data_IF_843986839844
#
_entry.id   IF_843986839844
#
_cell.length_a   1.000
_cell.length_b   1.000
_cell.length_c   1.000
_cell.angle_alpha   90.00
_cell.angle_beta   90.00
_cell.angle_gamma   90.00
#
_symmetry.space_group_name_H-M   'P 1'
#
loop_
_entity.id
_entity.type
_entity.pdbx_description
1 polymer ?
#
# COMPACT_ATOMS: atom_id res chain seq x y z
N UNK A 1 -5.32 13.62 8.98
CA UNK A 1 -5.60 12.29 8.57
C UNK A 1 -5.28 11.62 7.39
N UNK A 2 -5.16 10.83 7.05
CA UNK A 2 -3.60 9.67 6.15
C UNK A 2 -3.99 10.66 4.78
N UNK A 3 -5.41 11.07 4.44
CA UNK A 3 -5.40 11.63 3.33
C UNK A 3 -5.35 13.17 2.70
N UNK A 4 -4.98 13.55 3.96
CA UNK A 4 -4.25 14.75 4.24
C UNK A 4 -3.09 14.80 3.39
N UNK A 5 -2.43 14.25 3.77
CA UNK A 5 -1.03 14.08 3.18
C UNK A 5 -0.42 13.83 1.88
N UNK A 6 -1.82 13.21 1.62
CA UNK A 6 -1.12 12.34 0.31
C UNK A 6 -2.52 12.31 -0.88
N UNK A 7 -3.27 13.62 -0.54
CA UNK A 7 -4.10 14.13 -1.05
C UNK A 7 -5.16 15.39 -0.55
N UNK A 8 -4.24 16.39 -0.61
CA UNK A 8 -4.72 17.86 -0.13
C UNK A 8 -6.07 18.13 -0.37
N UNK A 9 -6.87 18.82 0.36
CA UNK A 9 -8.31 19.38 0.53
C UNK A 9 -9.07 18.14 -0.64
N UNK A 10 -8.72 16.91 -0.19
CA UNK A 10 -9.95 15.48 -0.53
C UNK A 10 -11.41 15.84 -0.64
N UNK A 11 -11.97 16.59 0.67
CA UNK A 11 -12.98 16.81 0.87
C UNK A 11 -13.63 17.85 -0.13
N UNK A 12 -13.29 18.69 -0.97
CA UNK A 12 -13.75 19.43 -1.83
C UNK A 12 -14.02 18.55 -2.97
N UNK A 13 -13.18 17.44 -3.43
CA UNK A 13 -13.47 16.32 -4.38
C UNK A 13 -14.51 15.61 -4.09
N UNK A 14 -15.31 15.39 -2.56
CA UNK A 14 -15.56 14.32 -2.16
C UNK A 14 -17.09 14.70 -3.34
N UNK A 15 -17.80 12.92 -3.80
CA UNK A 15 -18.77 13.36 -4.40
C UNK A 15 -19.72 12.23 -3.40
N UNK A 16 -20.73 12.97 -2.74
CA UNK A 16 -21.86 12.17 -1.57
C UNK A 16 -22.56 11.40 -2.56
N UNK A 17 -22.43 10.11 -1.39
CA UNK A 17 -23.24 9.13 -2.02
C UNK A 17 -24.24 8.63 -0.95
N UNK A 18 -25.10 7.88 -1.04
CA UNK A 18 -26.19 7.44 0.12
C UNK A 18 -25.46 6.36 0.58
N UNK A 19 -24.98 6.35 1.94
CA UNK A 19 -24.07 5.46 2.67
C UNK A 19 -24.67 4.23 2.46
N UNK A 20 -24.13 2.75 1.91
CA UNK A 20 -24.02 2.23 1.98
C UNK A 20 -22.93 1.55 3.55
N UNK A 21 -23.85 0.60 4.15
CA UNK A 21 -22.99 -0.14 5.11
C UNK A 21 -21.94 -0.88 5.12
N UNK A 22 -21.20 -0.85 4.94
CA UNK A 22 -19.60 -1.55 4.70
C UNK A 22 -19.74 -3.01 5.78
N UNK A 23 -19.12 -4.06 5.78
CA UNK A 23 -19.31 -5.09 6.71
C UNK A 23 -17.85 -4.92 6.35
N UNK A 24 -16.96 -4.94 7.50
CA UNK A 24 -15.86 -5.48 7.85
C UNK A 24 -15.93 -6.38 9.04
N UNK A 25 -14.77 -7.43 8.96
CA UNK A 25 -14.76 -8.62 9.82
C UNK A 25 -14.90 -7.88 11.35
N UNK A 26 -14.60 -6.64 11.83
CA UNK A 26 -14.46 -5.58 12.63
C UNK A 26 -15.51 -4.85 13.35
N UNK A 27 -16.47 -4.93 12.88
CA UNK A 27 -17.80 -4.28 12.87
C UNK A 27 -18.37 -3.40 11.13
N UNK A 28 -19.44 -2.83 11.65
CA UNK A 28 -19.88 -1.84 10.37
C UNK A 28 -18.84 -0.58 10.55
N UNK A 29 -18.58 -0.31 9.03
CA UNK A 29 -17.78 1.37 8.51
C UNK A 29 -18.92 2.36 7.88
N UNK A 30 -18.34 2.95 8.30
CA UNK A 30 -19.18 4.42 7.95
C UNK A 30 -18.58 5.06 6.64
N UNK A 31 -19.41 5.21 5.61
CA UNK A 31 -18.94 6.06 4.21
C UNK A 31 -19.25 7.40 4.21
N UNK A 32 -18.04 8.46 4.65
CA UNK A 32 -18.24 10.01 4.22
C UNK A 32 -18.32 9.78 2.77
N UNK A 33 -17.72 9.26 1.63
CA UNK A 33 -17.85 9.66 0.14
C UNK A 33 -16.81 9.15 -0.71
N UNK A 34 -17.00 9.46 -1.81
CA UNK A 34 -16.10 8.82 -2.99
C UNK A 34 -15.19 10.03 -3.11
N UNK A 35 -13.89 9.52 -3.49
CA UNK A 35 -12.90 10.72 -4.40
C UNK A 35 -12.14 9.57 -5.81
N UNK A 36 -11.75 10.20 -6.71
CA UNK A 36 -11.36 9.32 -7.85
C UNK A 36 -9.80 10.20 -7.62
N UNK A 37 -9.07 9.04 -7.43
CA UNK A 37 -7.60 9.42 -7.37
C UNK A 37 -6.68 8.39 -8.27
N UNK A 38 -5.91 9.12 -9.25
CA UNK A 38 -5.01 8.48 -10.14
C UNK A 38 -3.90 7.99 -9.45
N UNK A 39 -3.25 6.08 -9.31
CA UNK A 39 -2.45 5.89 -8.98
C UNK A 39 -1.50 5.84 -10.32
N UNK A 40 -0.19 6.56 -10.10
CA UNK A 40 0.72 6.39 -11.51
C UNK A 40 1.82 5.32 -10.52
N UNK A 41 2.35 4.40 -11.46
CA UNK A 41 3.19 3.43 -11.01
C UNK A 41 4.17 3.59 -12.05
N UNK A 42 5.52 3.84 -11.80
CA UNK A 42 6.84 4.44 -12.54
C UNK A 42 7.29 2.84 -12.74
N UNK A 43 7.72 2.34 -14.46
CA UNK A 43 7.89 1.27 -15.02
C UNK A 43 8.82 1.50 -15.72
N UNK A 44 9.77 0.76 -16.40
CA UNK A 44 10.94 1.07 -17.36
C UNK A 44 10.52 1.24 -18.74
N UNK A 45 9.69 0.72 -18.60
CA UNK A 45 8.59 0.82 -20.58
C UNK A 45 7.90 2.02 -20.58
N UNK A 46 7.43 3.20 -19.47
CA UNK A 46 6.54 3.56 -19.29
C UNK A 46 5.57 3.71 -18.29
N UNK A 47 5.35 4.97 -17.63
CA UNK A 47 4.34 4.80 -16.01
C UNK A 47 3.10 3.79 -16.62
N UNK A 48 2.50 3.10 -15.32
CA UNK A 48 0.98 2.51 -15.95
C UNK A 48 0.37 3.53 -14.75
N UNK A 49 -0.82 3.79 -15.60
CA UNK A 49 -1.39 4.82 -15.08
C UNK A 49 -3.01 4.23 -14.47
N UNK A 50 -3.40 4.12 -13.29
CA UNK A 50 -5.09 3.60 -12.74
C UNK A 50 -5.06 4.85 -12.35
N UNK A 51 -7.18 4.85 -12.76
CA UNK A 51 -7.74 5.64 -12.23
C UNK A 51 -9.48 5.06 -11.18
N UNK A 52 -8.68 4.69 -9.92
CA UNK A 52 -9.74 3.94 -9.48
C UNK A 52 -10.46 5.21 -8.55
N UNK A 53 -11.49 4.62 -8.30
CA UNK A 53 -12.44 5.40 -7.47
C UNK A 53 -12.65 4.60 -6.51
N UNK A 54 -12.29 5.77 -5.12
CA UNK A 54 -11.97 5.51 -3.53
C UNK A 54 -13.32 5.45 -2.88
N UNK A 55 -13.88 4.42 -2.50
CA UNK A 55 -14.89 4.77 -0.75
C UNK A 55 -13.67 5.61 0.50
N UNK A 56 -14.08 6.59 0.83
CA UNK A 56 -13.67 7.71 1.78
C UNK A 56 -14.48 6.63 3.04
N UNK A 57 -13.61 6.34 4.10
CA UNK A 57 -14.28 5.95 5.54
C UNK A 57 -13.98 6.78 7.06
N UNK A 58 -14.48 6.79 7.29
CA UNK A 58 -14.27 7.43 8.95
C UNK A 58 -14.10 7.06 10.00
N UNK A 59 -13.80 5.69 9.61
CA UNK A 59 -13.98 4.75 11.38
C UNK A 59 -12.67 3.45 10.76
N UNK A 60 -12.02 3.67 9.91
CA UNK A 60 -10.97 2.57 9.24
C UNK A 60 -9.78 3.21 10.03
N UNK A 61 -9.56 1.72 10.90
CA UNK A 61 -7.94 1.80 11.13
C UNK A 61 -6.49 1.38 10.35
N UNK A 62 -7.18 1.45 8.87
CA UNK A 62 -5.96 0.74 7.85
C UNK A 62 -5.51 2.10 7.34
N UNK A 63 -4.59 2.61 7.55
CA UNK A 63 -4.02 3.73 6.60
C UNK A 63 -3.22 3.74 5.28
N UNK A 64 -4.23 3.63 4.47
CA UNK A 64 -3.73 3.25 3.05
C UNK A 64 -5.10 3.40 2.17
N UNK A 65 -4.82 2.95 0.89
CA UNK A 65 -5.14 2.74 -0.32
C UNK A 65 -5.67 1.23 -0.31
N UNK A 66 -6.58 0.97 -0.29
CA UNK A 66 -7.51 -0.65 -0.55
C UNK A 66 -7.95 -0.81 -1.91
N UNK A 67 -7.35 -1.41 -3.06
CA UNK A 67 -8.11 -2.12 -4.05
C UNK A 67 -8.61 -2.95 -3.85
N UNK A 68 -9.61 -3.06 -4.19
CA UNK A 68 -10.84 -4.14 -4.42
C UNK A 68 -10.41 -5.10 -5.37
N UNK A 69 -11.05 -6.55 -5.10
CA UNK A 69 -11.08 -7.41 -6.10
C UNK A 69 -11.71 -6.83 -7.68
N UNK A 70 -12.57 -6.07 -7.77
CA UNK A 70 -13.32 -5.41 -8.76
C UNK A 70 -12.19 -4.62 -9.62
N UNK A 71 -10.98 -3.78 -9.30
CA UNK A 71 -10.38 -3.33 -9.76
C UNK A 71 -8.96 -4.22 -9.93
N UNK A 72 -8.72 -5.21 -9.28
CA UNK A 72 -7.94 -6.37 -9.59
C UNK A 72 -8.51 -7.08 -10.49
N UNK A 73 -9.43 -7.32 -11.80
CA UNK A 73 -10.17 -7.58 -12.10
C UNK A 73 -10.03 -6.98 -13.62
N UNK A 74 -10.44 -5.54 -13.52
CA UNK A 74 -10.08 -4.61 -14.25
C UNK A 74 -9.36 -4.19 -14.46
N UNK A 75 -7.99 -4.09 -13.77
CA UNK A 75 -6.71 -3.69 -14.64
C UNK A 75 -5.85 -4.92 -14.93
N UNK A 76 -6.40 -6.27 -14.43
CA UNK A 76 -5.62 -7.53 -15.18
C UNK A 76 -4.40 -7.35 -14.12
N UNK A 77 -4.78 -7.16 -12.20
CA UNK A 77 -3.72 -7.26 -11.30
C UNK A 77 -3.74 -8.10 -10.79
N UNK A 78 -2.49 -8.97 -10.88
CA UNK A 78 -2.13 -10.39 -10.10
C UNK A 78 -0.85 -10.33 -9.61
N UNK A 79 -1.06 -10.95 -8.48
CA UNK A 79 0.03 -11.36 -7.59
C UNK A 79 0.49 -12.99 -7.94
N UNK A 80 1.74 -13.04 -7.75
CA UNK A 80 2.40 -14.24 -8.03
C UNK A 80 3.21 -14.40 -7.03
N UNK A 81 3.02 -15.87 -6.32
CA UNK A 81 4.23 -16.23 -5.31
C UNK A 81 4.92 -17.31 -5.50
N UNK A 82 6.36 -16.85 -6.09
CA UNK A 82 7.40 -17.42 -6.75
C UNK A 82 8.73 -17.28 -5.85
N UNK A 83 9.57 -18.02 -6.75
CA UNK A 83 11.09 -17.41 -6.09
C UNK A 83 11.01 -15.65 -5.45
N UNK A 84 10.05 -14.85 -5.87
CA UNK A 84 9.94 -13.54 -5.82
C UNK A 84 8.82 -13.16 -5.82
N UNK A 85 8.04 -12.44 -4.99
CA UNK A 85 6.34 -12.16 -4.84
C UNK A 85 6.14 -10.63 -5.74
N UNK A 86 6.19 -11.23 -6.60
CA UNK A 86 5.79 -9.82 -7.86
C UNK A 86 4.31 -9.84 -8.38
N UNK A 87 4.06 -8.25 -8.78
CA UNK A 87 2.72 -7.71 -9.00
C UNK A 87 2.69 -8.17 -10.57
N UNK A 88 1.79 -8.40 -11.38
CA UNK A 88 1.66 -7.88 -12.32
C UNK A 88 0.67 -7.01 -12.76
N UNK A 89 0.59 -6.21 -13.96
CA UNK A 89 -0.62 -5.41 -14.67
C UNK A 89 -0.81 -5.38 -15.54
N UNK A 90 -2.06 -5.68 -15.76
CA UNK A 90 -2.58 -5.98 -17.48
C UNK A 90 -2.69 -4.58 -17.81
N UNK A 91 -1.80 -4.08 -19.20
CA UNK A 91 -2.10 -2.93 -20.01
C UNK A 91 -3.39 -3.36 -21.13
N UNK A 92 -3.86 -2.27 -21.66
CA UNK A 92 -4.18 -2.10 -23.13
C UNK A 92 -4.41 -2.87 -24.09
N UNK A 93 -2.57 -2.74 -23.90
CA UNK A 93 -1.90 -3.79 -25.42
C UNK A 93 -1.30 -5.25 -24.83
N UNK A 94 -2.17 -5.85 -23.93
CA UNK A 94 -2.18 -7.31 -24.03
C UNK A 94 -1.31 -7.49 -22.99
N UNK A 95 0.03 -6.82 -22.99
CA UNK A 95 1.18 -7.06 -22.39
C UNK A 95 1.23 -6.77 -20.91
N UNK A 96 1.76 -7.82 -19.98
CA UNK A 96 1.62 -7.78 -18.52
C UNK A 96 2.94 -7.22 -18.10
N UNK A 97 2.87 -5.96 -17.51
CA UNK A 97 4.56 -5.73 -16.76
C UNK A 97 4.16 -5.83 -14.95
N UNK A 98 5.53 -6.42 -15.25
CA UNK A 98 6.20 -7.64 -13.48
C UNK A 98 6.62 -5.97 -13.15
N UNK A 99 6.33 -6.10 -11.90
CA UNK A 99 6.82 -4.95 -10.60
C UNK A 99 7.03 -6.21 -9.33
N UNK A 100 8.76 -6.29 -9.26
CA UNK A 100 9.02 -6.61 -8.12
C UNK A 100 8.52 -5.47 -6.92
N UNK A 101 7.85 -6.18 -5.68
CA UNK A 101 7.28 -5.56 -4.46
C UNK A 101 8.12 -4.94 -4.18
N UNK A 102 9.62 -5.35 -3.88
CA UNK A 102 10.52 -5.40 -2.51
C UNK A 102 11.67 -4.25 -3.64
N UNK A 103 10.76 -3.59 -5.00
CA UNK A 103 11.57 -2.53 -5.50
C UNK A 103 10.91 -1.34 -5.83
N UNK A 104 9.97 -1.05 -5.11
CA UNK A 104 8.40 -0.24 -5.23
C UNK A 104 8.71 0.85 -4.48
N UNK A 105 10.14 0.42 -2.83
CA UNK A 105 9.97 1.73 -1.87
C UNK A 105 10.55 2.81 -2.24
N UNK A 106 10.05 4.08 -2.65
CA UNK A 106 10.20 4.71 -2.81
C UNK A 106 10.83 6.09 -1.50
N UNK A 107 10.89 5.37 -0.27
CA UNK A 107 11.19 6.14 0.62
C UNK A 107 13.01 5.55 1.22
N UNK A 108 13.04 7.04 1.85
CA UNK A 108 14.48 6.52 2.58
C UNK A 108 14.89 5.12 3.26
N UNK A 109 15.70 4.49 2.44
CA UNK A 109 16.51 2.81 3.57
C UNK A 109 15.81 3.06 4.68
N UNK A 110 16.07 4.09 5.64
CA UNK A 110 15.82 4.12 6.92
C UNK A 110 14.54 4.44 7.27
N UNK A 111 13.51 5.42 6.89
CA UNK A 111 12.75 5.47 7.27
C UNK A 111 11.44 4.12 7.05
N UNK A 112 11.63 3.58 5.87
CA UNK A 112 11.23 2.36 5.37
C UNK A 112 11.79 1.29 6.26
N UNK A 113 12.89 1.26 6.65
CA UNK A 113 13.69 0.20 8.33
C UNK A 113 12.49 0.98 9.39
N UNK A 114 12.26 1.83 9.83
CA UNK A 114 12.01 2.33 10.67
C UNK A 114 10.55 1.93 11.06
N UNK A 115 9.27 2.17 9.99
CA UNK A 115 8.40 1.54 9.98
C UNK A 115 8.48 0.66 9.70
N UNK A 116 8.57 -0.50 8.70
CA UNK A 116 8.71 -1.77 9.23
C UNK A 116 9.10 -2.19 9.98
N UNK A 117 9.50 -1.87 11.13
CA UNK A 117 9.68 -2.54 12.47
C UNK A 117 9.17 -1.62 13.74
N UNK A 118 8.12 -0.73 13.03
CA UNK A 118 7.52 -0.08 14.25
C UNK A 118 6.69 -0.63 15.38
N UNK A 119 6.09 -1.68 15.32
CA UNK A 119 5.68 -2.40 15.88
C UNK A 119 6.89 -3.16 16.95
N UNK A 120 7.80 -3.26 16.76
CA UNK A 120 8.96 -4.21 17.01
C UNK A 120 9.41 -4.13 18.04
N UNK A 121 8.96 -4.61 19.46
CA UNK A 121 9.39 -3.92 20.54
C UNK A 121 11.35 -4.25 20.79
N UNK A 122 12.05 -3.52 20.04
CA UNK A 122 13.39 -2.73 20.27
C UNK A 122 13.90 -2.72 20.99
N UNK A 123 14.99 -3.45 21.68
CA UNK A 123 15.83 -2.72 23.26
C UNK A 123 15.99 -1.36 23.16
N UNK A 124 15.54 -1.06 24.54
CA UNK A 124 16.15 0.72 25.03
C UNK A 124 17.53 0.81 24.76
N UNK A 125 18.23 -0.49 25.32
CA UNK A 125 19.16 -0.55 25.77
C UNK A 125 20.22 -0.21 24.50
N UNK A 126 19.85 -0.65 23.58
CA UNK A 126 20.69 -0.53 21.95
C UNK A 126 20.89 1.14 21.71
N UNK A 127 22.75 1.52 21.71
CA UNK A 127 22.56 2.54 20.62
C UNK A 127 21.91 3.03 19.32
N UNK A 128 21.78 3.75 19.16
CA UNK A 128 21.18 4.18 17.95
C UNK A 128 21.72 3.64 16.69
N UNK A 129 23.51 3.21 16.59
CA UNK A 129 24.25 2.66 15.79
C UNK A 129 24.18 1.23 15.60
N UNK A 130 23.92 0.66 17.38
CA UNK A 130 23.62 -0.91 16.86
C UNK A 130 22.22 -1.26 16.34
N UNK A 131 20.77 -0.35 16.89
CA UNK A 131 19.60 -0.09 16.32
C UNK A 131 19.63 -0.51 14.69
N UNK A 132 20.67 -0.04 14.08
CA UNK A 132 20.49 0.85 12.97
C UNK A 132 21.10 -0.58 12.09
N UNK A 133 22.25 -1.07 12.51
CA UNK A 133 22.87 -2.74 12.34
C UNK A 133 21.51 -3.57 12.48
N UNK A 134 21.42 -3.96 13.77
CA UNK A 134 20.01 -4.78 13.97
C UNK A 134 19.30 -4.64 12.67
N UNK A 135 18.55 -3.57 12.15
CA UNK A 135 17.19 -3.54 11.86
C UNK A 135 17.78 -4.00 9.85
N UNK A 136 19.17 -3.40 9.37
CA UNK A 136 19.88 -3.88 8.15
C UNK A 136 19.82 -5.38 8.11
N UNK A 137 20.17 -6.22 9.17
CA UNK A 137 20.68 -7.91 9.67
C UNK A 137 19.12 -8.50 9.64
N UNK A 138 17.82 -7.72 10.04
CA UNK A 138 16.88 -8.33 10.00
C UNK A 138 16.17 -8.32 8.67
N UNK A 139 16.50 -6.97 7.65
CA UNK A 139 16.10 -7.00 6.56
C UNK A 139 16.54 -7.92 5.57
N UNK A 140 17.97 -8.17 5.94
CA UNK A 140 18.66 -8.68 4.96
C UNK A 140 18.22 -9.93 5.19
N UNK A 141 17.73 -10.29 6.14
CA UNK A 141 17.07 -12.45 6.56
C UNK A 141 15.89 -12.14 6.82
N UNK A 142 15.23 -11.19 5.91
CA UNK A 142 14.13 -11.07 6.65
C UNK A 142 12.76 -12.46 5.71
N UNK A 143 13.04 -13.37 4.85
CA UNK A 143 12.74 -14.62 4.22
C UNK A 143 12.81 -15.61 5.70
N UNK A 144 14.52 -15.33 6.47
CA UNK A 144 14.01 -16.65 7.72
C UNK A 144 12.72 -16.03 8.74
N UNK A 145 12.34 -14.93 9.18
CA UNK A 145 11.41 -14.46 9.90
C UNK A 145 10.20 -14.07 9.30
N UNK A 146 10.06 -13.91 8.23
CA UNK A 146 8.76 -13.78 7.25
C UNK A 146 8.25 -15.67 7.20
N UNK A 147 7.98 -15.82 8.38
CA UNK A 147 6.92 -17.62 8.22
C UNK A 147 5.48 -16.83 8.90
N UNK A 148 4.76 -16.53 8.06
CA UNK A 148 3.46 -16.29 8.96
C UNK A 148 2.11 -16.11 7.51
#
# INVERSE_FOLDING_TARGET
>A
MYLDNDFPNWEKQLFPKKAKNFKSASGKMSSIGRIIKEIIIPHKKGNIRLNPEFLVLDDAHIQGFLLGTDYQRMYGIDIYNSKNRHITIGTKKGKNVSLDIYQISAQDPLEELLNEFREGQISTNLTGKQKLSLMKMLRKNRPAFSNG
#
